data_IF_059733047205
#
_entry.id   IF_059733047205
#
_cell.length_a   1.000
_cell.length_b   1.000
_cell.length_c   1.000
_cell.angle_alpha   90.00
_cell.angle_beta   90.00
_cell.angle_gamma   90.00
#
_symmetry.space_group_name_H-M   'P 1'
#
loop_
_entity.id
_entity.type
_entity.pdbx_description
1 polymer ?
#
# COMPACT_ATOMS: atom_id res chain seq x y z
N UNK A 1 11.90 7.83 -1.65
CA UNK A 1 11.05 7.96 -2.27
C UNK A 1 9.87 8.19 -1.07
N UNK A 2 8.76 8.95 -1.12
CA UNK A 2 7.55 8.86 0.00
C UNK A 2 6.85 7.80 0.06
N UNK A 3 6.34 7.45 1.07
CA UNK A 3 5.60 5.70 0.98
C UNK A 3 4.75 6.32 2.35
N UNK A 4 3.26 6.06 2.02
CA UNK A 4 2.11 6.18 2.71
C UNK A 4 1.65 4.90 2.90
N UNK A 5 1.86 4.67 4.25
CA UNK A 5 1.76 3.09 5.03
C UNK A 5 0.61 3.42 5.68
N UNK A 6 -0.44 2.60 5.31
CA UNK A 6 -1.85 2.02 5.80
C UNK A 6 -1.91 0.52 6.69
N UNK A 7 -1.80 0.80 7.71
CA UNK A 7 -2.10 -0.75 9.05
C UNK A 7 -2.10 -0.34 10.23
N UNK A 8 -3.62 -1.16 10.42
CA UNK A 8 -4.18 -0.98 11.51
C UNK A 8 -3.37 -2.16 12.92
N UNK A 9 -2.76 -2.81 12.36
CA UNK A 9 -2.07 -4.31 12.91
C UNK A 9 -0.65 -3.44 13.20
N UNK A 10 -0.41 -2.95 14.39
CA UNK A 10 0.54 -2.52 15.09
C UNK A 10 1.98 -3.09 14.70
N UNK A 11 1.42 -4.78 14.77
CA UNK A 11 2.89 -5.35 14.27
C UNK A 11 3.36 -5.70 13.15
N UNK A 12 2.28 -5.47 12.23
CA UNK A 12 2.19 -5.84 10.96
C UNK A 12 3.53 -4.27 10.23
N UNK A 13 2.51 -3.83 11.19
CA UNK A 13 3.02 -2.09 10.94
C UNK A 13 4.30 -1.73 11.18
N UNK A 14 4.76 -1.95 12.19
CA UNK A 14 5.98 -1.92 12.61
C UNK A 14 7.20 -2.71 11.92
N UNK A 15 6.91 -3.72 11.23
CA UNK A 15 7.67 -4.79 10.08
C UNK A 15 7.83 -4.01 9.02
N UNK A 16 6.64 -3.74 8.17
CA UNK A 16 6.77 -3.02 7.06
C UNK A 16 7.60 -1.39 7.23
N UNK A 17 7.07 -0.78 8.60
CA UNK A 17 7.93 0.40 8.28
C UNK A 17 9.55 0.05 8.50
N UNK A 18 9.86 -0.73 9.57
CA UNK A 18 10.91 -0.94 9.40
C UNK A 18 12.16 -1.77 8.28
N UNK A 19 11.36 -2.31 7.66
CA UNK A 19 11.96 -2.28 6.03
C UNK A 19 11.91 -1.35 5.15
N UNK A 20 11.08 -0.58 5.04
CA UNK A 20 11.19 0.62 4.20
C UNK A 20 11.78 1.69 4.54
N UNK A 21 12.01 1.86 5.70
CA UNK A 21 13.26 2.72 6.34
C UNK A 21 14.28 2.40 6.04
N UNK A 22 14.73 1.36 6.34
CA UNK A 22 15.93 0.40 6.12
C UNK A 22 16.53 0.73 4.26
N UNK A 23 15.32 1.08 3.45
CA UNK A 23 15.87 1.06 2.33
C UNK A 23 16.18 2.52 1.85
N UNK A 24 16.12 3.11 3.10
CA UNK A 24 16.40 4.75 2.55
C UNK A 24 15.26 5.60 2.33
N UNK A 25 14.11 4.93 2.52
CA UNK A 25 12.53 6.22 2.29
C UNK A 25 11.97 6.04 3.65
N UNK A 26 11.36 7.65 3.22
CA UNK A 26 10.16 8.45 4.43
C UNK A 26 9.06 7.65 4.33
N UNK A 27 8.54 7.18 5.77
CA UNK A 27 7.42 6.43 5.68
C UNK A 27 6.37 7.35 6.74
N UNK A 28 5.53 7.70 5.95
CA UNK A 28 4.20 7.97 7.14
C UNK A 28 3.11 7.09 7.20
N UNK A 29 3.11 6.83 8.24
CA UNK A 29 2.22 5.92 8.74
C UNK A 29 0.66 6.23 9.53
N UNK A 30 -0.30 5.84 9.05
CA UNK A 30 -1.99 6.08 9.35
C UNK A 30 -2.05 4.37 9.16
N UNK A 31 -3.32 4.87 10.22
CA UNK A 31 -4.34 3.28 10.76
C UNK A 31 -5.32 3.09 9.98
N UNK A 32 -6.21 4.10 9.45
CA UNK A 32 -7.51 3.77 8.20
C UNK A 32 -7.25 4.66 7.38
N UNK A 33 -8.31 4.32 6.42
CA UNK A 33 -8.28 5.29 5.30
C UNK A 33 -8.76 6.57 5.01
N UNK A 34 -9.36 7.12 6.40
CA UNK A 34 -9.64 8.87 6.65
C UNK A 34 -8.44 9.50 6.66
N UNK A 35 -7.34 8.53 7.88
CA UNK A 35 -6.59 9.37 7.65
C UNK A 35 -5.66 9.52 6.78
N UNK A 36 -5.57 8.47 5.86
CA UNK A 36 -4.68 8.66 4.78
C UNK A 36 -4.72 9.85 3.88
N UNK A 37 -6.10 10.14 3.14
CA UNK A 37 -6.88 11.00 2.68
C UNK A 37 -6.84 11.89 3.31
N UNK A 38 -6.82 12.42 4.18
CA UNK A 38 -6.61 13.65 5.60
C UNK A 38 -4.94 14.33 5.23
N UNK A 39 -4.33 13.18 5.16
CA UNK A 39 -2.56 13.43 4.95
C UNK A 39 -2.75 14.66 3.62
N UNK A 40 -1.90 15.47 4.08
CA UNK A 40 -1.51 16.38 2.76
C UNK A 40 -0.62 16.36 2.28
N UNK A 41 0.32 15.43 2.25
CA UNK A 41 1.47 15.33 1.97
C UNK A 41 1.44 14.40 0.39
N UNK A 42 2.75 14.07 -0.12
CA UNK A 42 2.53 13.85 -1.12
C UNK A 42 3.48 12.41 -1.20
N UNK A 43 2.87 11.08 -1.74
CA UNK A 43 2.88 9.74 -1.88
C UNK A 43 3.64 9.42 -3.09
N UNK A 44 4.56 8.37 -3.05
CA UNK A 44 4.93 8.36 -4.40
C UNK A 44 4.80 6.41 -4.24
N UNK A 45 4.39 6.06 -3.44
CA UNK A 45 3.80 4.66 -3.21
C UNK A 45 3.41 4.18 -1.92
N UNK A 46 1.96 3.94 -2.09
CA UNK A 46 1.04 3.68 -1.26
C UNK A 46 1.38 1.75 -0.87
N UNK A 47 1.51 1.92 0.55
CA UNK A 47 1.20 0.28 0.48
C UNK A 47 0.33 0.09 1.77
N UNK A 48 -0.92 -0.63 1.81
CA UNK A 48 -1.78 -0.87 2.38
C UNK A 48 -2.30 -2.20 2.64
N UNK A 49 -3.07 -2.25 3.87
CA UNK A 49 -4.20 -3.47 4.23
C UNK A 49 -5.32 -3.22 3.27
N UNK A 50 -5.49 -4.39 2.70
CA UNK A 50 -6.75 -4.46 1.71
C UNK A 50 -7.96 -4.18 2.47
N UNK A 51 -8.24 -4.61 4.26
CA UNK A 51 -8.83 -4.96 4.99
C UNK A 51 -8.86 -3.80 5.96
N UNK A 52 -9.34 -2.74 5.85
CA UNK A 52 -9.23 -1.62 6.77
C UNK A 52 -10.28 -1.00 7.36
N UNK A 53 -9.99 -0.28 8.77
CA UNK A 53 -11.35 -0.12 9.32
C UNK A 53 -12.53 0.72 9.05
N UNK A 54 -13.52 0.92 9.34
CA UNK A 54 -14.56 2.07 8.43
C UNK A 54 -15.19 1.61 7.15
N UNK A 55 -15.30 2.31 6.53
CA UNK A 55 -16.09 2.53 5.18
C UNK A 55 -15.31 1.98 3.97
N UNK A 56 -14.07 2.33 4.12
CA UNK A 56 -13.28 2.17 2.29
C UNK A 56 -12.37 0.86 3.11
N UNK A 57 -12.23 0.30 2.18
CA UNK A 57 -11.11 -0.59 1.64
C UNK A 57 -9.69 -0.43 1.25
N UNK A 58 -8.78 -0.54 1.36
CA UNK A 58 -7.29 -0.65 0.60
C UNK A 58 -7.76 -0.52 -0.57
N UNK A 59 -8.17 -0.81 -1.90
CA UNK A 59 -8.73 -0.91 -2.88
C UNK A 59 -9.13 0.40 -3.32
N UNK A 60 -10.26 0.70 -2.40
CA UNK A 60 -11.37 1.59 -3.07
C UNK A 60 -10.23 3.36 -2.20
N UNK A 61 -9.93 2.86 -1.50
CA UNK A 61 -8.68 4.13 -1.05
C UNK A 61 -7.55 4.35 -2.05
N UNK A 62 -6.87 3.13 -2.44
CA UNK A 62 -6.15 3.47 -3.69
C UNK A 62 -6.68 4.41 -4.76
N UNK A 63 -7.95 3.98 -5.42
CA UNK A 63 -8.35 4.58 -6.26
C UNK A 63 -8.95 5.97 -5.82
N UNK A 64 -9.11 6.68 -5.40
CA UNK A 64 -9.35 7.85 -4.44
C UNK A 64 -8.07 8.72 -4.70
N UNK A 65 -6.98 8.10 -3.85
CA UNK A 65 -5.85 8.60 -4.05
C UNK A 65 -5.11 8.75 -5.50
N UNK A 66 -5.17 7.78 -6.17
CA UNK A 66 -4.89 8.11 -8.05
C UNK A 66 -5.87 9.12 -8.57
N UNK A 67 -6.98 9.48 -8.33
CA UNK A 67 -7.38 10.50 -8.86
C UNK A 67 -6.80 11.86 -8.73
N UNK A 68 -5.88 11.95 -7.59
CA UNK A 68 -4.99 13.12 -7.49
C UNK A 68 -3.86 12.56 -8.17
N UNK A 69 -3.49 11.70 -7.70
CA UNK A 69 -2.16 11.19 -8.67
C UNK A 69 -1.81 9.76 -9.14
N UNK A 70 -2.21 10.09 -10.38
CA UNK A 70 -1.90 9.19 -11.19
C UNK A 70 -0.93 8.11 -11.30
N UNK A 71 0.05 8.36 -11.08
CA UNK A 71 2.05 7.94 -10.99
C UNK A 71 1.47 6.98 -9.75
N UNK A 72 0.86 6.93 -8.66
CA UNK A 72 0.84 6.76 -7.45
C UNK A 72 1.12 5.05 -7.80
N UNK A 73 1.98 4.41 -7.52
CA UNK A 73 2.14 3.13 -7.24
C UNK A 73 1.65 2.69 -5.99
N UNK A 74 1.04 1.28 -5.77
CA UNK A 74 0.30 0.83 -4.97
C UNK A 74 0.59 -0.87 -4.62
N UNK A 75 0.75 -1.18 -3.17
CA UNK A 75 0.77 -2.28 -3.05
C UNK A 75 -0.32 -2.74 -2.13
N UNK A 76 -1.38 -3.73 -2.52
CA UNK A 76 -2.60 -3.99 -1.08
C UNK A 76 -1.54 -5.90 -0.32
N UNK A 77 -1.79 -5.32 0.64
CA UNK A 77 -1.56 -6.68 1.48
C UNK A 77 -2.79 -7.25 1.71
N UNK A 78 -3.04 -8.51 1.56
CA UNK A 78 -4.01 -9.59 2.78
C UNK A 78 -3.85 -10.83 2.93
N UNK A 79 -4.55 -11.62 3.31
CA UNK A 79 -4.94 -12.72 3.97
C UNK A 79 -5.63 -13.53 2.96
N UNK A 80 -6.82 -12.82 2.52
CA UNK A 80 -8.02 -13.20 1.86
C UNK A 80 -8.49 -12.79 0.09
N UNK A 81 -7.16 -12.72 -0.23
CA UNK A 81 -7.54 -12.74 -2.08
C UNK A 81 -8.21 -13.51 -2.33
N UNK A 82 -9.62 -13.34 -2.93
CA UNK A 82 -9.64 -14.18 -4.15
C UNK A 82 -9.21 -14.19 -5.63
N UNK A 83 -9.01 -14.92 -6.40
CA UNK A 83 -8.44 -14.99 -7.88
C UNK A 83 -9.20 -14.00 -8.49
N UNK A 84 -9.09 -13.01 -9.44
CA UNK A 84 -9.87 -12.37 -10.15
C UNK A 84 -10.55 -10.79 -9.21
N UNK A 85 -10.52 -10.62 -8.32
CA UNK A 85 -11.11 -9.52 -6.86
C UNK A 85 -10.10 -7.91 -7.51
N UNK A 86 -8.67 -8.53 -8.05
CA UNK A 86 -8.04 -6.97 -8.61
C UNK A 86 -8.17 -7.21 -9.88
N UNK A 87 -8.62 -7.79 -10.79
CA UNK A 87 -8.37 -7.74 -12.13
C UNK A 87 -8.50 -6.88 -12.95
N UNK A 88 -7.70 -6.37 -13.71
CA UNK A 88 -7.85 -4.94 -14.18
C UNK A 88 -7.15 -3.51 -13.52
N UNK A 89 -6.81 -4.12 -12.33
CA UNK A 89 -6.23 -2.71 -11.56
C UNK A 89 -4.67 -2.95 -11.34
N UNK A 90 -4.08 -1.55 -11.73
CA UNK A 90 -2.55 -1.08 -11.56
C UNK A 90 -2.03 -1.77 -10.16
N UNK A 91 -2.15 -2.57 -9.43
CA UNK A 91 -1.62 -3.18 -8.03
C UNK A 91 -1.01 -3.92 -8.00
N UNK A 92 0.15 -4.13 -6.92
CA UNK A 92 0.33 -5.39 -6.90
C UNK A 92 -0.04 -5.50 -5.58
N UNK A 93 0.23 -7.15 -5.20
CA UNK A 93 -0.73 -8.18 -4.42
C UNK A 93 0.42 -8.75 -3.76
N UNK A 94 0.46 -8.29 -2.14
CA UNK A 94 1.14 -8.81 -1.23
C UNK A 94 0.29 -9.73 -0.45
N UNK A 95 0.67 -11.06 -0.32
CA UNK A 95 -0.73 -11.83 0.62
C UNK A 95 -0.39 -12.40 1.67
N UNK A 96 -0.64 -12.08 2.86
CA UNK A 96 -0.37 -12.45 4.46
C UNK A 96 0.05 -14.06 4.63
N UNK A 97 1.25 -14.22 5.80
CA UNK A 97 2.09 -13.32 5.98
C UNK A 97 2.91 -13.47 5.20
N UNK A 98 4.16 -12.43 4.67
CA UNK A 98 5.27 -12.55 3.86
C UNK A 98 6.32 -12.06 4.30
N UNK A 99 7.15 -12.18 3.72
CA UNK A 99 8.83 -12.40 3.96
C UNK A 99 9.25 -10.67 3.22
N UNK A 100 10.48 -10.22 3.95
CA UNK A 100 11.09 -9.15 3.58
C UNK A 100 11.09 -8.85 1.66
N UNK A 101 11.27 -10.16 1.62
CA UNK A 101 11.89 -10.18 -0.04
C UNK A 101 10.76 -10.44 -0.98
N UNK A 102 9.32 -10.91 -0.41
CA UNK A 102 8.39 -10.61 -0.82
C UNK A 102 7.66 -9.30 -1.32
N UNK A 103 7.98 -8.24 0.06
CA UNK A 103 7.35 -7.10 0.13
C UNK A 103 8.30 -6.39 -1.15
N UNK A 104 9.30 -6.26 -0.93
CA UNK A 104 10.46 -5.74 -2.06
C UNK A 104 10.29 -5.36 -3.24
N UNK A 105 9.78 -7.36 -3.43
CA UNK A 105 9.07 -7.33 -5.02
C UNK A 105 8.37 -7.06 -5.20
N UNK A 106 6.98 -6.71 -4.78
CA UNK A 106 5.69 -6.36 -4.71
C UNK A 106 6.15 -4.80 -5.07
N UNK A 107 6.82 -4.30 -4.43
CA UNK A 107 6.98 -3.27 -4.71
C UNK A 107 7.42 -2.45 -5.76
N UNK A 108 8.19 -3.39 -6.65
CA UNK A 108 8.93 -3.25 -7.77
C UNK A 108 8.31 -3.56 -8.61
N UNK A 109 6.88 -4.56 -8.53
CA UNK A 109 6.35 -4.56 -9.15
C UNK A 109 5.05 -4.10 -9.51
N UNK A 110 4.84 -3.18 -8.54
CA UNK A 110 3.30 -1.89 -8.38
C UNK A 110 4.24 -0.44 -9.15
N UNK A 111 5.63 -0.39 -8.63
CA UNK A 111 6.49 0.43 -9.79
C UNK A 111 6.75 0.47 -11.25
N UNK A 112 6.69 -0.84 -11.33
CA UNK A 112 6.90 -1.16 -12.92
C UNK A 112 5.54 -1.04 -13.47
N UNK A 113 4.68 -1.60 -13.39
CA UNK A 113 2.94 -1.35 -13.46
C UNK A 113 2.69 0.08 -14.02
N UNK A 114 3.40 1.20 -13.31
CA UNK A 114 3.36 2.57 -13.02
C UNK A 114 3.75 3.13 -14.84
N UNK A 115 5.17 2.46 -14.78
CA UNK A 115 5.99 3.19 -15.76
C UNK A 115 5.87 2.35 -17.07
N UNK A 116 5.22 1.48 -17.43
CA UNK A 116 5.07 0.68 -18.41
C UNK A 116 3.38 1.59 -18.95
#
# INVERSE_FOLDING_TARGET
MQVLLVEDDVAVALVVKTVLTREGWDVHLVEDAESALAWDGSADLLVTDYNLPGVLNGLLLARKLRDQNASLAVVLMSGDFEEGQLMGESVAVLPKPFRRNALLEAIDQARNAIRA
#
